data_IF_647438526490
#
_entry.id   IF_647438526490
#
_cell.length_a   1.000
_cell.length_b   1.000
_cell.length_c   1.000
_cell.angle_alpha   90.00
_cell.angle_beta   90.00
_cell.angle_gamma   90.00
#
_symmetry.space_group_name_H-M   'P 1'
#
loop_
_entity.id
_entity.type
_entity.pdbx_description
1 polymer ?
#
# COMPACT_ATOMS: atom_id res chain seq x y z
N UNK A 1 3.60 -12.87 -2.95
CA UNK A 1 3.97 -13.28 -4.52
C UNK A 1 4.67 -12.01 -5.19
N UNK A 2 5.33 -12.72 -5.86
CA UNK A 2 6.06 -11.74 -6.91
C UNK A 2 6.14 -12.11 -8.29
N UNK A 3 6.00 -11.50 -9.12
CA UNK A 3 5.58 -11.69 -10.62
C UNK A 3 6.58 -11.28 -11.43
N UNK A 4 7.60 -11.95 -12.39
CA UNK A 4 8.54 -11.44 -13.27
C UNK A 4 8.63 -12.50 -14.25
N UNK A 5 8.85 -11.78 -15.70
CA UNK A 5 8.79 -12.14 -16.70
C UNK A 5 7.64 -13.53 -17.24
N UNK A 6 6.75 -13.42 -16.72
CA UNK A 6 5.60 -14.33 -16.78
C UNK A 6 5.64 -15.58 -15.48
N UNK A 7 6.74 -15.59 -14.57
CA UNK A 7 6.56 -16.29 -13.45
C UNK A 7 6.42 -15.84 -12.20
N UNK A 8 5.25 -16.57 -11.48
CA UNK A 8 5.52 -16.25 -10.04
C UNK A 8 6.23 -17.26 -9.30
N UNK A 9 6.35 -16.20 -8.18
CA UNK A 9 7.27 -16.73 -7.25
C UNK A 9 6.36 -16.03 -5.56
N UNK A 10 6.10 -17.50 -5.14
CA UNK A 10 5.49 -17.26 -3.70
C UNK A 10 6.72 -17.54 -2.75
N UNK A 11 7.24 -16.66 -1.95
CA UNK A 11 8.02 -16.70 -0.71
C UNK A 11 7.28 -15.99 0.36
N UNK A 12 7.42 -17.29 1.49
CA UNK A 12 6.83 -17.38 2.77
C UNK A 12 8.28 -16.49 3.48
N UNK A 13 8.05 -15.14 3.81
CA UNK A 13 9.21 -14.52 4.21
C UNK A 13 9.57 -15.09 5.65
N UNK A 14 10.81 -15.28 6.38
CA UNK A 14 11.14 -16.11 7.36
C UNK A 14 11.81 -14.59 8.26
N UNK A 15 11.15 -14.10 9.34
CA UNK A 15 12.01 -12.68 9.91
C UNK A 15 11.98 -12.74 11.17
N UNK A 16 12.76 -12.42 11.94
CA UNK A 16 13.19 -11.71 13.14
C UNK A 16 12.13 -11.07 14.09
N UNK A 17 10.67 -10.36 13.12
CA UNK A 17 9.89 -9.88 13.49
C UNK A 17 8.90 -10.02 12.25
N UNK A 18 7.76 -10.69 13.31
CA UNK A 18 6.12 -10.24 12.48
C UNK A 18 5.36 -9.74 13.45
N UNK A 19 4.54 -8.98 12.57
CA UNK A 19 3.84 -7.63 13.14
C UNK A 19 2.52 -7.51 12.28
N UNK A 20 1.55 -7.22 12.97
CA UNK A 20 -0.22 -6.88 11.82
C UNK A 20 -0.04 -5.34 11.80
N UNK A 21 0.81 -4.71 11.66
CA UNK A 21 0.66 -3.53 11.55
C UNK A 21 1.89 -2.51 10.50
N UNK A 22 1.62 -2.31 9.42
CA UNK A 22 2.53 -1.86 8.63
C UNK A 22 2.66 -0.10 9.08
N UNK A 23 2.22 0.96 10.37
CA UNK A 23 3.45 1.73 10.44
C UNK A 23 3.88 0.72 11.37
N UNK A 24 4.72 0.26 12.67
CA UNK A 24 5.03 -0.74 12.81
C UNK A 24 6.35 -1.39 12.29
N UNK A 25 5.49 -1.87 11.09
CA UNK A 25 6.70 -2.39 10.06
C UNK A 25 7.87 -1.17 9.16
N UNK A 26 6.97 -0.03 9.13
CA UNK A 26 7.62 1.16 8.43
C UNK A 26 8.81 1.32 9.76
N UNK A 27 8.42 1.77 11.05
CA UNK A 27 9.45 2.11 12.26
C UNK A 27 10.63 1.28 12.23
N UNK A 28 10.45 -0.01 11.92
CA UNK A 28 11.48 -1.30 11.91
C UNK A 28 12.50 -1.30 11.18
N UNK A 29 11.89 -0.87 9.74
CA UNK A 29 12.60 -0.57 8.38
C UNK A 29 13.16 1.11 8.76
N UNK A 30 13.22 1.87 9.06
CA UNK A 30 13.67 3.00 9.53
C UNK A 30 14.63 2.95 10.28
N UNK A 31 14.65 1.91 11.23
CA UNK A 31 15.85 1.49 12.23
C UNK A 31 16.72 0.18 11.64
N UNK A 32 16.81 -0.38 10.25
CA UNK A 32 17.49 -1.02 9.90
C UNK A 32 17.17 -2.37 9.75
N UNK A 33 15.87 -2.52 10.93
CA UNK A 33 15.64 -4.04 11.31
C UNK A 33 15.55 -5.11 9.94
N UNK A 34 15.32 -4.77 8.52
CA UNK A 34 15.66 -5.71 7.54
C UNK A 34 14.89 -4.94 6.06
N UNK A 35 14.14 -5.94 5.20
CA UNK A 35 13.20 -5.70 4.32
C UNK A 35 11.77 -6.07 4.52
N UNK A 36 10.37 -5.20 4.12
CA UNK A 36 9.10 -5.74 3.96
C UNK A 36 8.80 -4.94 2.79
N UNK A 37 7.49 -5.94 2.38
CA UNK A 37 6.53 -4.98 1.42
C UNK A 37 5.69 -3.96 2.24
N UNK A 38 5.95 -2.76 1.49
CA UNK A 38 4.71 -1.98 2.34
C UNK A 38 3.92 -1.56 1.18
N UNK A 39 2.79 -0.84 1.61
CA UNK A 39 2.35 0.11 0.33
C UNK A 39 2.98 1.41 0.74
N UNK A 40 2.41 2.18 -0.78
CA UNK A 40 3.06 3.20 -1.13
C UNK A 40 2.66 4.50 -0.69
N UNK A 41 1.30 4.55 -0.03
CA UNK A 41 0.65 5.53 0.95
C UNK A 41 0.92 5.88 2.67
N UNK A 42 2.43 4.33 3.08
CA UNK A 42 2.93 4.69 4.13
C UNK A 42 4.37 5.16 3.51
N UNK A 43 4.88 3.99 2.87
CA UNK A 43 6.52 3.98 2.31
C UNK A 43 6.85 5.26 1.53
N UNK A 44 6.30 6.08 0.92
CA UNK A 44 6.33 6.87 -0.04
C UNK A 44 6.89 8.32 0.19
N UNK A 45 6.78 9.04 1.59
CA UNK A 45 7.42 9.83 2.29
C UNK A 45 8.68 9.55 2.46
N UNK A 46 9.47 8.26 3.02
CA UNK A 46 10.28 7.69 3.16
C UNK A 46 11.78 7.71 2.03
N UNK A 47 10.87 7.00 0.74
CA UNK A 47 11.60 7.56 -0.37
C UNK A 47 11.96 8.64 -0.99
N UNK A 48 10.95 9.49 -0.81
CA UNK A 48 11.29 10.78 -1.06
C UNK A 48 12.50 11.54 -0.16
N UNK A 49 12.22 11.34 1.09
CA UNK A 49 13.17 11.81 1.57
C UNK A 49 14.71 10.76 1.77
N UNK A 50 14.21 9.70 0.83
CA UNK A 50 15.47 9.06 0.95
C UNK A 50 16.23 8.40 2.13
N UNK A 51 15.66 8.26 3.03
CA UNK A 51 15.28 6.96 4.49
C UNK A 51 15.20 5.76 3.98
N UNK A 52 14.25 5.44 2.92
CA UNK A 52 14.12 4.08 2.68
C UNK A 52 14.42 4.04 1.06
N UNK A 53 14.86 2.79 0.75
CA UNK A 53 15.16 2.65 -0.46
C UNK A 53 14.09 1.57 -1.41
N UNK A 54 13.43 1.45 -2.61
CA UNK A 54 12.85 0.33 -3.32
C UNK A 54 13.72 -0.67 -3.53
N UNK A 55 13.44 -1.68 -3.20
CA UNK A 55 14.22 -3.21 -3.78
C UNK A 55 13.85 -3.80 -4.68
N UNK A 56 14.09 -4.87 -5.55
CA UNK A 56 13.46 -6.15 -6.52
C UNK A 56 12.36 -5.44 -7.59
N UNK A 57 13.07 -3.82 -7.89
CA UNK A 57 11.72 -3.29 -9.00
C UNK A 57 11.85 -3.95 -9.99
N UNK A 58 12.08 -5.20 -10.78
CA UNK A 58 12.33 -6.35 -11.52
C UNK A 58 10.83 -7.02 -11.49
N UNK A 59 10.75 -7.26 -9.77
CA UNK A 59 8.98 -7.88 -9.86
C UNK A 59 7.96 -7.42 -9.38
N UNK A 60 6.84 -7.47 -10.64
CA UNK A 60 5.58 -7.01 -9.82
C UNK A 60 4.73 -7.44 -8.94
N UNK A 61 4.11 -6.96 -7.68
CA UNK A 61 3.36 -7.03 -6.79
C UNK A 61 1.77 -7.29 -7.26
N UNK A 62 1.05 -8.24 -6.74
CA UNK A 62 -0.49 -8.10 -7.18
C UNK A 62 -1.18 -6.89 -6.71
N UNK A 63 -1.99 -6.27 -7.88
CA UNK A 63 -2.77 -5.41 -7.67
C UNK A 63 -3.69 -5.51 -6.77
N UNK A 64 -3.57 -4.11 -5.64
CA UNK A 64 -4.56 -4.18 -4.36
C UNK A 64 -5.66 -3.11 -4.82
N UNK A 65 -6.90 -3.36 -4.72
CA UNK A 65 -7.81 -2.39 -4.86
C UNK A 65 -8.09 -1.95 -3.14
N UNK A 66 -8.15 -0.87 -3.29
CA UNK A 66 -8.82 -0.03 -1.91
C UNK A 66 -10.65 0.27 -2.48
N UNK A 67 -11.15 -0.51 -1.24
CA UNK A 67 -12.94 -0.22 -1.45
C UNK A 67 -13.76 0.24 -0.23
N UNK A 68 -14.65 1.42 -0.73
CA UNK A 68 -15.28 2.00 0.16
C UNK A 68 -16.58 0.67 1.04
N UNK A 69 -16.74 0.26 1.60
CA UNK A 69 -17.67 -0.93 2.29
C UNK A 69 -18.47 -0.15 3.15
N UNK A 70 -19.31 -0.02 3.00
CA UNK A 70 -20.99 0.61 3.78
C UNK A 70 -21.96 -0.50 3.47
N UNK A 71 -23.27 -1.00 4.70
CA UNK A 71 -23.93 -1.33 4.38
C UNK A 71 -25.44 -1.05 3.36
N UNK A 72 -25.73 -2.26 2.27
CA UNK A 72 -26.69 -2.28 1.88
C UNK A 72 -28.11 -1.70 2.44
N UNK A 73 -28.58 -0.91 2.06
CA UNK A 73 -29.64 -0.02 2.49
C UNK A 73 -30.09 -0.15 1.05
N UNK A 74 -31.79 0.18 1.57
CA UNK A 74 -32.95 0.48 0.37
C UNK A 74 -32.50 1.84 -0.30
N UNK A 75 -32.13 2.99 0.33
CA UNK A 75 -31.87 4.42 0.72
C UNK A 75 -30.76 4.77 0.84
N UNK A 76 -29.52 4.62 0.02
CA UNK A 76 -27.90 5.35 0.62
C UNK A 76 -28.14 6.83 1.44
N UNK A 77 -27.70 6.89 2.45
CA UNK A 77 -27.83 8.60 2.89
C UNK A 77 -27.01 9.42 1.97
N UNK A 78 -27.56 10.46 1.90
CA UNK A 78 -26.90 11.57 1.00
C UNK A 78 -25.48 11.98 1.43
N UNK A 79 -25.12 11.57 2.72
CA UNK A 79 -24.19 12.47 3.20
C UNK A 79 -22.60 11.34 3.22
N UNK A 80 -22.80 9.91 2.98
CA UNK A 80 -22.35 8.82 2.38
C UNK A 80 -22.08 9.00 1.27
N UNK A 81 -23.08 9.17 0.04
CA UNK A 81 -22.79 8.96 -1.02
C UNK A 81 -21.56 10.75 -1.40
N UNK A 82 -21.97 11.33 -0.63
CA UNK A 82 -21.18 12.66 -1.04
C UNK A 82 -19.73 12.67 -0.54
N UNK A 83 -19.48 11.68 0.30
CA UNK A 83 -18.44 11.30 1.03
C UNK A 83 -17.40 10.75 -0.02
N UNK A 84 -18.26 9.58 0.01
CA UNK A 84 -17.55 8.41 -1.27
C UNK A 84 -16.98 8.88 -2.27
N UNK A 85 -18.44 10.47 -3.51
CA UNK A 85 -17.68 11.12 -4.26
C UNK A 85 -16.24 11.91 -3.43
N UNK A 86 -16.45 12.45 -2.86
CA UNK A 86 -15.32 13.05 -2.43
C UNK A 86 -13.83 12.22 -2.26
N UNK A 87 -14.20 11.48 -1.24
CA UNK A 87 -12.51 10.69 -1.37
C UNK A 87 -12.25 9.71 -2.77
N UNK A 88 -13.27 9.68 -3.39
CA UNK A 88 -12.66 9.16 -4.77
C UNK A 88 -11.99 9.93 -5.54
N UNK A 89 -12.65 11.08 -5.40
CA UNK A 89 -11.64 12.47 -6.18
C UNK A 89 -10.49 12.45 -6.04
N UNK A 90 -10.32 12.30 -4.74
CA UNK A 90 -9.31 12.95 -3.76
C UNK A 90 -8.23 11.30 -4.06
N UNK A 91 -8.24 10.22 -3.77
CA UNK A 91 -7.80 8.71 -3.79
C UNK A 91 -7.66 7.70 -5.18
N UNK A 92 -8.95 8.20 -6.09
CA UNK A 92 -9.11 7.74 -7.27
C UNK A 92 -8.23 7.94 -8.23
N UNK A 93 -7.35 8.62 -8.07
CA UNK A 93 -6.20 9.04 -9.49
C UNK A 93 -5.86 7.99 -9.89
N UNK A 94 -4.92 8.18 -11.28
CA UNK A 94 -4.61 6.98 -12.10
C UNK A 94 -3.31 7.01 -11.72
N UNK A 95 -2.36 8.34 -10.43
CA UNK A 95 -0.81 8.17 -10.05
C UNK A 95 -1.56 9.35 -8.66
N UNK A 96 -1.69 8.06 -7.35
CA UNK A 96 -1.99 8.99 -6.12
C UNK A 96 -0.18 10.23 -5.73
N UNK A 97 -0.55 11.03 -5.27
CA UNK A 97 0.06 12.12 -5.04
C UNK A 97 1.56 11.67 -4.08
N UNK A 98 1.18 10.33 -3.27
CA UNK A 98 2.32 9.71 -2.33
C UNK A 98 3.26 9.08 -3.10
N UNK A 99 2.90 8.57 -4.35
CA UNK A 99 3.41 7.73 -5.52
C UNK A 99 4.12 8.89 -6.43
N UNK A 100 4.38 9.98 -5.99
CA UNK A 100 5.20 11.15 -6.45
C UNK A 100 6.93 11.17 -5.93
N UNK A 101 7.68 9.88 -5.54
CA UNK A 101 8.90 10.29 -5.31
C UNK A 101 9.69 10.47 -6.13
#
# INVERSE_FOLDING_TARGET
MFINSGSEYKVLPKGNFVVNNSEAIRQLLLRGSGIAQLPTFIAGKDFAAGNLKPLMEEFALPEHAIYAVFPERKHMPLKVRVFIDFISEKLGTDTPYWDRY
#
